data_IF_945988244204
#
_entry.id   IF_945988244204
#
_cell.length_a   1.000
_cell.length_b   1.000
_cell.length_c   1.000
_cell.angle_alpha   90.00
_cell.angle_beta   90.00
_cell.angle_gamma   90.00
#
_symmetry.space_group_name_H-M   'P 1'
#
loop_
_entity.id
_entity.type
_entity.pdbx_description
1 polymer ?
#
# COMPACT_ATOMS: atom_id res chain seq x y z
N UNK A 1 -41.12 -9.80 8.19
CA UNK A 1 -40.22 -8.78 8.34
C UNK A 1 -38.62 -9.36 8.51
N UNK A 2 -38.18 -9.89 7.61
CA UNK A 2 -37.04 -10.37 7.26
C UNK A 2 -35.53 -9.48 7.25
N UNK A 3 -34.92 -9.29 8.43
CA UNK A 3 -34.02 -8.53 8.64
C UNK A 3 -33.00 -8.23 7.08
N UNK A 4 -32.46 -7.19 6.73
CA UNK A 4 -31.75 -6.22 6.08
C UNK A 4 -30.31 -6.72 6.16
N UNK A 5 -30.34 -8.14 5.78
CA UNK A 5 -28.78 -8.54 5.26
C UNK A 5 -27.99 -7.60 4.57
N UNK A 6 -27.38 -6.55 5.20
CA UNK A 6 -25.97 -6.47 4.11
C UNK A 6 -25.87 -6.79 2.35
N UNK A 7 -26.94 -6.11 1.55
CA UNK A 7 -26.54 -6.00 0.85
C UNK A 7 -25.50 -5.02 0.23
N UNK A 8 -23.82 -5.43 0.41
CA UNK A 8 -23.28 -4.52 -0.22
C UNK A 8 -23.11 -4.00 -1.53
N UNK A 9 -23.72 -2.98 -1.46
CA UNK A 9 -23.64 -2.57 -3.34
C UNK A 9 -22.31 -2.74 -3.92
N UNK A 10 -21.96 -3.75 -4.77
CA UNK A 10 -21.28 -3.42 -5.40
C UNK A 10 -20.24 -2.01 -5.99
N UNK A 11 -21.03 -0.95 -5.99
CA UNK A 11 -20.91 0.09 -5.56
C UNK A 11 -20.01 1.04 -4.55
N UNK A 12 -19.69 -0.05 -3.11
CA UNK A 12 -19.55 0.59 -2.00
C UNK A 12 -17.78 0.83 -2.66
N UNK A 13 -17.00 -0.08 -2.68
CA UNK A 13 -15.42 0.04 -2.90
C UNK A 13 -15.09 1.08 -4.17
N UNK A 14 -16.21 1.74 -4.83
CA UNK A 14 -15.82 3.06 -5.97
C UNK A 14 -15.56 4.28 -4.41
N UNK A 15 -15.95 4.41 -4.06
CA UNK A 15 -15.35 5.86 -2.83
C UNK A 15 -14.59 5.29 -2.61
N UNK A 16 -14.64 4.28 -1.81
CA UNK A 16 -13.67 3.54 -0.19
C UNK A 16 -11.88 4.09 -0.94
N UNK A 17 -11.77 3.68 -2.27
CA UNK A 17 -10.54 3.63 -2.45
C UNK A 17 -9.99 5.12 -2.14
N UNK A 18 -10.54 5.92 -3.29
CA UNK A 18 -10.10 7.71 -3.15
C UNK A 18 -10.47 8.24 -2.04
N UNK A 19 -11.52 7.80 -1.02
CA UNK A 19 -11.59 8.84 0.59
C UNK A 19 -10.61 7.75 1.22
N UNK A 20 -9.63 6.75 0.96
CA UNK A 20 -8.34 6.60 1.81
C UNK A 20 -7.63 7.22 1.42
N UNK A 21 -7.15 7.10 0.08
CA UNK A 21 -6.17 8.08 -0.29
C UNK A 21 -6.35 9.26 0.31
N UNK A 22 -7.14 10.08 -0.16
CA UNK A 22 -7.14 11.60 0.34
C UNK A 22 -7.03 11.74 1.78
N UNK A 23 -7.83 10.67 2.74
CA UNK A 23 -7.38 10.44 4.26
C UNK A 23 -6.27 10.16 4.83
N UNK A 24 -5.43 9.31 3.95
CA UNK A 24 -4.09 9.10 4.22
C UNK A 24 -2.87 10.81 3.63
N UNK A 25 -3.22 11.72 2.75
CA UNK A 25 -2.49 12.60 1.95
C UNK A 25 -3.04 13.84 3.11
N UNK A 26 -4.23 14.02 3.84
CA UNK A 26 -4.26 14.61 4.98
C UNK A 26 -3.91 14.43 6.31
N UNK A 27 -3.56 13.24 6.56
CA UNK A 27 -2.75 12.85 7.63
C UNK A 27 -1.21 13.16 7.44
N UNK A 28 -0.77 12.74 6.40
CA UNK A 28 0.84 13.31 5.76
C UNK A 28 0.85 14.63 6.09
N UNK A 29 0.29 15.28 5.12
CA UNK A 29 0.12 17.04 5.35
C UNK A 29 0.36 17.34 6.83
N UNK A 30 -0.52 16.97 7.58
CA UNK A 30 -0.85 17.87 8.79
C UNK A 30 0.57 17.36 9.57
N UNK A 31 1.59 16.22 9.96
CA UNK A 31 2.66 16.27 10.00
C UNK A 31 4.18 17.26 8.86
N UNK A 32 3.69 17.79 7.67
CA UNK A 32 4.49 18.56 7.64
C UNK A 32 3.97 19.85 8.09
N UNK A 33 2.84 20.03 8.41
CA UNK A 33 2.61 21.51 9.16
C UNK A 33 2.97 21.27 9.89
N UNK A 34 2.78 20.72 11.01
CA UNK A 34 3.46 20.37 12.24
C UNK A 34 4.84 20.61 12.61
N UNK A 35 5.93 20.32 11.36
CA UNK A 35 7.20 20.37 11.09
C UNK A 35 7.24 21.64 10.92
N UNK A 36 6.59 22.91 10.24
CA UNK A 36 7.09 23.89 9.73
C UNK A 36 6.74 24.72 10.86
N UNK A 37 5.58 24.51 11.89
CA UNK A 37 5.58 24.98 13.31
C UNK A 37 6.59 24.69 14.46
N UNK A 38 7.30 23.10 14.28
CA UNK A 38 8.31 23.22 14.93
C UNK A 38 9.82 24.56 14.25
N UNK A 39 9.97 24.73 12.83
CA UNK A 39 10.44 25.11 12.17
C UNK A 39 10.82 26.38 12.72
N UNK A 40 9.53 27.17 12.89
CA UNK A 40 9.24 28.61 13.56
C UNK A 40 9.71 28.82 14.68
N UNK A 41 9.47 27.74 15.82
CA UNK A 41 9.55 27.71 17.11
C UNK A 41 11.26 27.37 17.01
N UNK A 42 11.97 26.79 16.23
CA UNK A 42 13.46 26.88 16.36
C UNK A 42 14.20 28.68 16.14
N UNK A 43 13.49 29.17 14.88
CA UNK A 43 14.15 30.33 14.94
C UNK A 43 13.61 31.26 15.51
N UNK A 44 12.41 31.20 16.64
CA UNK A 44 12.41 32.54 17.51
C UNK A 44 13.36 31.97 18.83
N UNK A 45 13.80 30.79 19.23
CA UNK A 45 14.73 29.96 19.84
C UNK A 45 16.28 30.41 19.64
N UNK A 46 16.52 31.04 18.22
CA UNK A 46 18.13 30.93 18.18
C UNK A 46 17.85 32.80 17.92
N UNK A 47 16.67 33.21 17.70
CA UNK A 47 16.78 34.54 17.66
C UNK A 47 16.78 35.39 18.84
N UNK A 48 16.74 34.33 20.28
CA UNK A 48 16.61 34.86 21.57
C UNK A 48 18.02 34.54 22.23
N UNK A 49 18.59 33.76 21.68
CA UNK A 49 20.13 33.31 21.99
C UNK A 49 21.47 34.37 21.73
N UNK A 50 21.98 34.88 22.94
CA UNK A 50 22.35 36.26 22.75
C UNK A 50 23.88 35.66 22.81
N UNK A 51 24.01 34.56 23.15
CA UNK A 51 25.68 33.85 22.24
C UNK A 51 26.05 33.12 21.32
N UNK A 52 25.39 33.32 20.72
CA UNK A 52 25.74 33.01 18.58
C UNK A 52 26.60 33.64 18.09
N UNK A 53 26.95 33.54 17.45
CA UNK A 53 28.05 34.50 16.79
C UNK A 53 26.92 35.20 15.14
N UNK A 54 27.16 36.22 14.78
CA UNK A 54 26.53 35.91 13.26
C UNK A 54 26.96 35.67 12.31
N UNK A 55 27.84 34.61 11.94
CA UNK A 55 28.10 33.59 10.94
C UNK A 55 27.06 32.68 11.26
N UNK A 56 27.37 31.94 12.58
CA UNK A 56 26.71 30.76 12.72
C UNK A 56 24.96 30.96 13.06
N UNK A 57 25.05 32.10 13.15
CA UNK A 57 23.28 32.98 12.87
C UNK A 57 22.84 32.76 11.20
N UNK A 58 23.96 33.22 10.76
CA UNK A 58 23.55 33.00 9.29
C UNK A 58 23.61 31.83 8.25
N UNK A 59 24.59 30.56 8.93
CA UNK A 59 24.36 29.56 8.49
C UNK A 59 22.95 29.04 9.32
N UNK A 60 22.45 29.15 10.16
CA UNK A 60 21.42 28.28 10.47
C UNK A 60 20.40 28.66 9.82
N UNK A 61 19.99 30.48 9.34
CA UNK A 61 18.79 30.85 8.69
C UNK A 61 19.17 29.83 7.85
N UNK A 62 19.95 29.44 6.72
CA UNK A 62 20.28 28.93 5.46
C UNK A 62 19.86 27.52 5.61
N UNK A 63 20.22 26.89 6.76
CA UNK A 63 19.31 25.53 6.95
C UNK A 63 17.55 25.59 7.37
N UNK A 64 17.48 26.73 8.24
CA UNK A 64 15.75 26.82 8.15
C UNK A 64 15.32 26.79 6.76
N UNK A 65 15.94 28.11 6.16
CA UNK A 65 15.21 28.21 4.70
C UNK A 65 14.98 26.84 3.64
N UNK A 66 16.09 26.44 3.62
CA UNK A 66 16.57 25.10 2.81
C UNK A 66 15.25 24.18 3.01
N UNK A 67 14.94 23.87 4.78
CA UNK A 67 14.48 22.78 5.11
C UNK A 67 12.81 23.44 5.03
N UNK A 68 12.53 24.89 5.01
CA UNK A 68 10.84 24.99 4.18
C UNK A 68 10.61 25.59 3.12
N UNK A 69 12.01 25.51 2.06
CA UNK A 69 11.98 25.51 0.83
C UNK A 69 11.19 24.11 0.22
N UNK A 70 12.20 23.02 1.01
CA UNK A 70 11.93 21.89 0.77
C UNK A 70 10.19 21.56 1.50
N UNK A 71 9.92 21.91 2.41
CA UNK A 71 8.75 21.63 3.08
C UNK A 71 7.43 22.13 2.21
N UNK A 72 7.32 23.09 1.53
CA UNK A 72 6.91 24.18 0.60
C UNK A 72 6.82 23.58 -0.65
N UNK A 73 7.98 22.99 -1.32
CA UNK A 73 7.63 21.88 -2.77
C UNK A 73 6.73 20.61 -2.01
N UNK A 74 6.86 20.12 -1.12
CA UNK A 74 6.45 18.64 -0.71
C UNK A 74 4.77 19.18 -0.45
N UNK A 75 4.84 20.24 0.05
CA UNK A 75 3.06 20.55 0.63
C UNK A 75 2.64 21.04 -1.01
N UNK A 76 2.94 21.64 -1.82
CA UNK A 76 2.28 21.68 -2.97
C UNK A 76 2.16 20.70 -3.88
N UNK A 77 3.00 19.35 -4.02
CA UNK A 77 2.76 18.60 -4.70
C UNK A 77 1.35 17.85 -3.77
N UNK A 78 1.45 17.72 -2.53
CA UNK A 78 0.55 16.79 -1.86
C UNK A 78 -1.02 17.62 -1.78
N UNK A 79 -1.14 18.84 -2.45
CA UNK A 79 -2.07 19.69 -2.12
C UNK A 79 -2.49 19.00 -3.98
N UNK A 80 -1.76 19.12 -4.81
CA UNK A 80 -2.32 18.78 -6.08
C UNK A 80 -2.86 17.11 -6.31
N UNK A 81 -2.46 16.50 -5.63
CA UNK A 81 -2.68 15.20 -5.49
C UNK A 81 -3.95 15.08 -4.85
N UNK A 82 -4.33 15.90 -3.60
CA UNK A 82 -5.43 15.97 -2.51
C UNK A 82 -6.80 16.19 -3.79
N UNK A 83 -6.35 17.50 -4.49
CA UNK A 83 -7.32 18.33 -5.46
C UNK A 83 -7.69 17.12 -6.20
N UNK A 84 -7.08 16.71 -6.89
CA UNK A 84 -7.37 15.52 -7.54
C UNK A 84 -7.99 14.44 -7.48
N UNK A 85 -7.91 13.90 -6.22
CA UNK A 85 -8.19 12.67 -5.44
C UNK A 85 -9.75 13.26 -4.76
N UNK A 86 -9.67 14.31 -4.03
CA UNK A 86 -10.96 14.77 -4.21
C UNK A 86 -11.99 15.05 -5.31
N UNK A 87 -11.49 15.95 -6.66
CA UNK A 87 -12.13 15.47 -7.58
C UNK A 87 -12.72 13.90 -8.25
N UNK A 88 -12.34 13.39 -8.45
CA UNK A 88 -12.49 11.56 -7.90
C UNK A 88 -13.22 11.20 -7.07
N UNK A 89 -13.22 11.67 -5.97
CA UNK A 89 -14.55 11.63 -5.09
C UNK A 89 -15.42 12.37 -5.92
N UNK A 90 -15.88 13.28 -6.24
CA UNK A 90 -16.99 14.01 -6.71
C UNK A 90 -17.44 13.12 -7.74
N UNK A 91 -16.95 13.20 -8.70
CA UNK A 91 -16.94 12.31 -9.88
C UNK A 91 -17.24 10.99 -9.61
N UNK A 92 -17.06 9.84 -8.79
CA UNK A 92 -18.03 8.97 -8.51
C UNK A 92 -18.88 8.87 -7.31
N UNK A 93 -19.11 9.99 -6.92
CA UNK A 93 -20.44 10.41 -5.84
C UNK A 93 -21.56 10.99 -7.31
N UNK A 94 -21.01 11.71 -8.32
CA UNK A 94 -21.88 11.87 -9.26
C UNK A 94 -22.57 11.19 -9.67
N UNK A 95 -21.74 9.94 -10.25
CA UNK A 95 -22.07 9.13 -10.94
C UNK A 95 -22.83 7.71 -10.21
N UNK A 96 -22.75 7.56 -8.50
CA UNK A 96 -23.46 6.97 -7.91
C UNK A 96 -25.45 7.57 -7.97
N UNK A 97 -25.08 8.76 -8.14
CA UNK A 97 -26.19 9.57 -7.86
C UNK A 97 -26.98 9.16 -9.22
N UNK A 98 -25.98 9.55 -10.19
CA UNK A 98 -26.87 9.36 -11.54
C UNK A 98 -27.29 7.76 -12.25
N UNK A 99 -26.96 6.77 -11.20
CA UNK A 99 -27.08 5.29 -11.12
C UNK A 99 -28.64 5.54 -10.38
N UNK A 100 -29.52 6.30 -9.72
CA UNK A 100 -30.31 6.16 -8.84
C UNK A 100 -30.69 5.33 -7.28
N UNK A 101 -31.71 5.02 -6.76
CA UNK A 101 -31.79 4.35 -5.99
C UNK A 101 -32.60 3.22 -6.73
N UNK A 102 -32.43 1.97 -5.96
CA UNK A 102 -32.72 0.61 -6.85
C UNK A 102 -34.28 0.87 -6.14
N UNK A 103 -35.44 1.09 -6.93
CA UNK A 103 -36.82 0.91 -6.36
C UNK A 103 -36.82 -0.46 -6.85
N UNK A 104 -37.78 -1.14 -6.05
CA UNK A 104 -38.30 -2.61 -5.89
C UNK A 104 -38.71 -3.00 -7.30
N UNK A 105 -39.02 -2.44 -7.98
CA UNK A 105 -39.55 -2.09 -9.86
C UNK A 105 -38.62 -2.16 -10.69
N UNK A 106 -37.98 -1.32 -10.51
CA UNK A 106 -36.99 -0.62 -11.70
C UNK A 106 -36.06 -1.76 -11.64
N UNK A 107 -35.87 -2.60 -12.46
CA UNK A 107 -34.41 -3.25 -13.33
C UNK A 107 -33.40 -1.52 -13.79
N UNK A 108 -32.35 -1.74 -13.04
CA UNK A 108 -31.76 -0.61 -13.71
C UNK A 108 -31.47 -0.42 -15.28
N UNK A 109 -31.48 0.46 -15.68
CA UNK A 109 -31.78 -0.12 -17.62
C UNK A 109 -30.26 -0.04 -17.56
N UNK A 110 -29.80 -1.27 -18.24
CA UNK A 110 -28.65 -1.69 -18.76
C UNK A 110 -27.47 -0.29 -18.34
N UNK A 111 -26.32 0.23 -17.61
CA UNK A 111 -26.14 0.71 -17.40
C UNK A 111 -24.50 0.36 -18.48
N UNK A 112 -24.30 0.87 -19.36
CA UNK A 112 -23.16 0.52 -20.29
C UNK A 112 -21.85 0.41 -19.65
N UNK A 113 -22.39 1.98 -18.60
CA UNK A 113 -20.97 2.84 -18.41
C UNK A 113 -20.39 1.79 -16.43
N UNK A 114 -21.92 1.44 -15.89
CA UNK A 114 -21.93 0.56 -14.71
C UNK A 114 -20.74 -0.68 -15.37
N UNK A 115 -21.46 -1.31 -16.06
CA UNK A 115 -20.44 -2.77 -16.69
C UNK A 115 -19.07 -2.50 -16.94
N UNK A 116 -19.03 -1.25 -17.52
CA UNK A 116 -17.40 -1.20 -18.22
C UNK A 116 -16.57 -0.98 -16.59
N UNK A 117 -17.19 -0.05 -15.51
CA UNK A 117 -16.66 -0.11 -14.73
C UNK A 117 -16.30 -1.17 -14.17
N UNK A 118 -17.70 -2.46 -13.57
CA UNK A 118 -17.05 -3.74 -12.94
C UNK A 118 -16.53 -4.26 -13.98
N UNK A 119 -16.45 -4.37 -15.06
CA UNK A 119 -15.70 -5.26 -15.87
C UNK A 119 -14.44 -4.80 -15.94
N UNK A 120 -13.88 -3.01 -15.38
CA UNK A 120 -12.42 -2.90 -15.54
C UNK A 120 -12.12 -3.54 -14.44
N UNK A 121 -12.87 -3.37 -13.11
CA UNK A 121 -12.11 -3.82 -11.99
C UNK A 121 -11.68 -5.04 -11.87
N UNK A 122 -12.60 -5.88 -12.62
CA UNK A 122 -12.26 -7.29 -13.18
C UNK A 122 -11.06 -7.79 -13.62
N UNK A 123 -11.03 -7.11 -14.86
CA UNK A 123 -9.59 -7.20 -15.65
C UNK A 123 -8.37 -6.69 -14.73
N UNK A 124 -8.65 -5.57 -13.90
CA UNK A 124 -7.47 -5.42 -12.85
C UNK A 124 -7.33 -6.49 -12.03
N UNK A 125 -8.05 -6.89 -11.52
CA UNK A 125 -7.56 -7.99 -10.40
C UNK A 125 -7.46 -9.68 -11.03
N UNK A 126 -7.53 -9.85 -12.22
CA UNK A 126 -7.23 -10.74 -13.04
C UNK A 126 -5.65 -10.51 -13.85
N UNK A 127 -5.23 -9.46 -13.77
CA UNK A 127 -4.11 -8.75 -14.19
C UNK A 127 -3.63 -8.40 -15.54
N UNK A 128 -5.11 -8.15 -16.09
CA UNK A 128 -5.21 -7.59 -17.49
C UNK A 128 -5.32 -6.12 -17.68
N UNK A 129 -4.21 -5.75 -17.38
CA UNK A 129 -4.14 -3.87 -17.43
C UNK A 129 -3.93 -3.37 -18.12
N UNK A 130 -3.57 -3.73 -19.65
CA UNK A 130 -3.80 -3.15 -20.73
C UNK A 130 -5.09 -3.47 -21.36
N UNK A 131 -5.75 -4.68 -21.42
CA UNK A 131 -7.33 -4.12 -22.09
C UNK A 131 -8.02 -3.57 -20.79
N UNK A 132 -7.82 -3.50 -18.87
CA UNK A 132 -8.64 -2.84 -18.75
C UNK A 132 -8.23 -1.38 -18.79
N UNK A 133 -6.99 -0.69 -18.63
CA UNK A 133 -6.76 0.54 -19.01
C UNK A 133 -7.40 1.15 -20.82
N UNK A 134 -6.94 -0.19 -22.13
CA UNK A 134 -7.75 0.37 -22.96
C UNK A 134 -9.33 0.33 -23.22
N UNK A 135 -10.11 -0.03 -22.03
CA UNK A 135 -11.36 -0.04 -21.90
C UNK A 135 -11.69 0.84 -21.02
N UNK A 136 -11.11 1.87 -20.36
CA UNK A 136 -11.00 2.46 -19.45
C UNK A 136 -11.04 3.88 -20.05
N UNK A 137 -10.11 3.68 -21.44
CA UNK A 137 -10.21 5.34 -22.39
C UNK A 137 -11.01 5.30 -23.08
N UNK A 138 -11.37 3.81 -23.63
CA UNK A 138 -12.50 4.06 -24.70
C UNK A 138 -14.25 4.67 -23.65
N UNK A 139 -14.33 4.06 -22.96
CA UNK A 139 -15.36 4.31 -21.83
C UNK A 139 -15.33 5.85 -21.48
N UNK A 140 -14.24 6.48 -21.50
CA UNK A 140 -14.21 7.33 -20.32
C UNK A 140 -14.63 7.33 -19.11
N UNK A 141 -13.91 6.15 -18.65
CA UNK A 141 -13.88 6.11 -16.96
C UNK A 141 -12.83 6.04 -16.03
N UNK A 142 -11.89 6.79 -16.41
CA UNK A 142 -10.33 6.77 -16.12
C UNK A 142 -10.82 6.94 -14.47
N UNK A 143 -11.53 8.08 -14.20
CA UNK A 143 -11.76 8.59 -12.67
C UNK A 143 -12.45 7.86 -12.11
N UNK A 144 -13.09 6.85 -12.77
CA UNK A 144 -13.92 5.80 -11.86
C UNK A 144 -13.81 4.29 -11.60
N UNK A 145 -12.35 3.97 -12.19
CA UNK A 145 -11.55 3.22 -11.96
C UNK A 145 -10.19 3.02 -11.17
N UNK A 146 -9.44 2.24 -10.54
CA UNK A 146 -8.61 2.33 -9.57
C UNK A 146 -7.47 1.75 -10.39
N UNK A 147 -7.42 1.67 -11.76
CA UNK A 147 -5.85 1.42 -12.78
C UNK A 147 -4.32 1.57 -12.33
N UNK A 148 -4.32 2.60 -11.72
CA UNK A 148 -2.94 2.95 -10.87
C UNK A 148 -2.32 1.97 -9.53
N UNK A 149 -3.60 1.89 -8.59
CA UNK A 149 -3.82 1.49 -7.34
C UNK A 149 -3.47 -0.09 -8.03
N UNK A 150 -3.62 -0.51 -8.82
CA UNK A 150 -3.89 -2.27 -9.45
C UNK A 150 -2.30 -2.04 -10.14
N UNK A 151 -2.02 -1.37 -11.07
CA UNK A 151 -0.52 -1.39 -11.42
C UNK A 151 0.56 -1.35 -10.18
N UNK A 152 0.42 -1.14 -9.34
CA UNK A 152 1.61 -0.95 -7.80
C UNK A 152 1.37 -2.64 -7.39
N UNK A 153 0.01 -2.63 -7.06
CA UNK A 153 -0.43 -4.46 -6.66
C UNK A 153 0.12 -4.94 -8.02
N UNK A 154 0.25 -4.92 -8.93
CA UNK A 154 1.01 -6.25 -10.17
C UNK A 154 2.07 -5.93 -10.01
N UNK A 155 2.32 -4.82 -10.04
CA UNK A 155 4.50 -4.80 -9.59
C UNK A 155 4.85 -5.43 -8.65
N UNK A 156 4.05 -5.72 -7.64
CA UNK A 156 4.91 -6.50 -6.46
C UNK A 156 4.49 -7.78 -6.56
N UNK A 157 2.95 -8.14 -7.37
CA UNK A 157 3.21 -9.66 -7.64
C UNK A 157 4.07 -10.03 -8.54
N UNK A 158 4.71 -9.37 -9.68
CA UNK A 158 5.74 -9.58 -10.78
C UNK A 158 7.06 -10.10 -9.90
N UNK A 159 7.32 -8.64 -8.82
CA UNK A 159 8.55 -8.93 -8.11
C UNK A 159 8.20 -10.56 -7.25
N UNK A 160 7.23 -11.09 -6.60
CA UNK A 160 6.94 -12.22 -5.79
C UNK A 160 7.03 -13.25 -6.88
N UNK A 161 6.87 -13.07 -8.22
CA UNK A 161 6.64 -14.16 -9.13
C UNK A 161 8.37 -14.55 -9.61
N UNK A 162 8.96 -13.44 -9.75
CA UNK A 162 10.97 -13.58 -10.10
C UNK A 162 11.12 -13.95 -8.49
N UNK A 163 10.85 -14.13 -7.35
CA UNK A 163 11.12 -14.48 -6.09
C UNK A 163 11.89 -13.28 -5.13
N UNK A 164 11.30 -12.18 -5.44
CA UNK A 164 11.57 -11.15 -4.90
C UNK A 164 10.47 -10.64 -4.05
N UNK A 165 10.70 -10.96 -2.78
CA UNK A 165 9.88 -10.27 -1.58
C UNK A 165 10.28 -8.58 -1.37
N UNK A 166 11.04 -7.88 -1.40
CA UNK A 166 11.32 -6.57 -0.89
C UNK A 166 10.15 -5.93 -1.09
N UNK A 167 9.96 -5.69 -2.50
CA UNK A 167 8.68 -4.64 -2.62
C UNK A 167 7.62 -5.52 -1.73
N UNK A 168 7.11 -6.48 -1.52
CA UNK A 168 5.93 -6.93 -0.61
C UNK A 168 5.91 -6.79 0.48
N UNK A 169 7.81 -6.49 1.02
CA UNK A 169 7.90 -6.11 2.55
C UNK A 169 8.07 -4.39 2.86
N UNK A 170 8.50 -4.20 2.16
CA UNK A 170 7.94 -2.17 1.98
C UNK A 170 7.01 -1.75 2.08
N UNK A 171 5.95 -2.64 1.57
CA UNK A 171 4.34 -2.39 1.32
C UNK A 171 3.81 -2.87 2.89
N UNK A 172 4.52 -4.15 3.73
CA UNK A 172 4.11 -4.02 4.72
C UNK A 172 4.06 -3.20 5.78
N UNK A 173 5.80 -2.53 5.17
CA UNK A 173 6.20 -2.00 6.52
C UNK A 173 5.44 -0.48 6.22
N UNK A 174 5.33 -0.21 5.61
CA UNK A 174 4.19 1.23 5.40
C UNK A 174 3.10 1.15 6.02
N UNK A 175 2.25 -0.63 6.05
CA UNK A 175 1.03 -0.86 6.45
C UNK A 175 0.79 -1.37 7.81
N UNK A 176 1.94 -1.69 8.30
CA UNK A 176 2.26 -2.75 9.49
C UNK A 176 1.04 -1.74 10.43
N UNK A 177 0.13 -0.84 11.07
CA UNK A 177 -1.08 -0.63 11.62
C UNK A 177 -2.31 -1.24 11.48
N UNK A 178 -1.90 -1.22 10.12
CA UNK A 178 -3.39 -1.79 9.18
C UNK A 178 -3.46 -3.34 9.59
N UNK A 179 -2.31 -3.99 9.39
CA UNK A 179 -1.93 -5.36 9.14
C UNK A 179 -2.47 -5.99 10.16
N UNK A 180 -1.75 -5.34 11.32
CA UNK A 180 -1.82 -5.98 13.19
C UNK A 180 -3.25 -5.90 13.08
N UNK A 181 -4.47 -4.53 12.76
CA UNK A 181 -5.28 -4.76 12.79
C UNK A 181 -6.29 -5.71 12.60
N UNK A 182 -5.98 -6.16 11.52
CA UNK A 182 -6.17 -7.46 10.69
C UNK A 182 -5.91 -8.65 11.36
N UNK A 183 -5.17 -8.67 12.24
CA UNK A 183 -4.04 -9.79 12.57
C UNK A 183 -3.54 -10.49 11.23
N UNK A 184 -3.23 -10.19 10.39
CA UNK A 184 -2.51 -10.61 8.90
C UNK A 184 -1.08 -10.79 8.94
N UNK A 185 -1.01 -12.28 8.68
CA UNK A 185 0.41 -13.22 8.60
C UNK A 185 0.99 -12.88 7.66
N UNK A 186 0.62 -12.03 6.72
CA UNK A 186 1.56 -11.47 5.58
C UNK A 186 2.30 -11.32 5.52
N UNK A 187 3.08 -10.32 6.51
CA UNK A 187 4.87 -10.77 6.87
C UNK A 187 5.45 -11.72 7.02
N UNK A 188 4.74 -12.29 8.10
CA UNK A 188 5.83 -13.83 8.10
C UNK A 188 5.98 -14.58 7.19
N UNK A 189 4.48 -15.03 6.16
CA UNK A 189 4.61 -15.64 5.26
C UNK A 189 5.71 -15.14 4.05
N UNK A 190 5.97 -13.81 3.78
CA UNK A 190 6.70 -12.88 3.08
C UNK A 190 8.78 -13.81 3.80
N UNK A 191 8.71 -13.17 5.06
CA UNK A 191 9.70 -13.53 5.31
C UNK A 191 10.28 -14.96 5.64
N UNK A 192 9.17 -15.72 5.89
CA UNK A 192 9.63 -17.35 5.26
C UNK A 192 10.05 -17.30 3.87
N UNK A 193 9.48 -17.21 3.08
CA UNK A 193 9.68 -16.80 1.45
C UNK A 193 11.33 -16.32 1.79
N UNK A 194 11.90 -15.08 2.33
CA UNK A 194 13.19 -15.03 1.91
C UNK A 194 14.04 -15.93 2.43
N UNK A 195 13.52 -16.04 3.43
CA UNK A 195 14.24 -17.25 4.12
C UNK A 195 14.38 -18.92 3.24
N UNK A 196 13.21 -19.31 2.57
CA UNK A 196 13.48 -20.23 1.91
C UNK A 196 14.15 -19.99 0.40
N UNK A 197 14.68 -18.57 0.32
CA UNK A 197 15.36 -18.20 -1.11
C UNK A 197 16.47 -18.03 -0.93
N UNK A 198 17.11 -17.73 0.51
CA UNK A 198 18.35 -17.99 0.88
C UNK A 198 18.95 -19.46 1.08
N UNK A 199 17.96 -20.09 2.06
CA UNK A 199 18.17 -21.60 1.41
C UNK A 199 18.69 -21.91 0.28
N UNK A 200 17.68 -21.97 -0.24
CA UNK A 200 17.82 -22.70 -1.75
C UNK A 200 18.72 -22.21 -2.26
N UNK A 201 19.51 -20.69 -2.31
CA UNK A 201 21.39 -20.32 -2.90
C UNK A 201 22.36 -20.98 -1.93
N UNK A 202 21.72 -21.87 -1.15
CA UNK A 202 22.67 -22.50 -0.18
C UNK A 202 23.61 -21.35 0.94
N UNK A 203 23.20 -20.46 1.21
CA UNK A 203 23.70 -19.24 1.92
C UNK A 203 23.08 -19.65 3.51
N UNK A 204 23.11 -21.04 3.71
CA UNK A 204 23.18 -21.09 5.23
C UNK A 204 23.17 -20.95 6.31
N UNK A 205 24.76 -19.61 6.17
CA UNK A 205 24.44 -19.21 7.87
C UNK A 205 23.90 -17.94 7.56
N UNK A 206 23.73 -17.19 6.32
CA UNK A 206 23.24 -15.70 6.15
C UNK A 206 21.40 -16.15 6.37
N UNK A 207 20.81 -17.30 5.94
CA UNK A 207 19.71 -17.85 6.02
C UNK A 207 19.59 -18.00 7.97
N UNK A 208 20.17 -18.44 8.82
CA UNK A 208 20.13 -18.28 9.80
C UNK A 208 20.52 -17.56 10.91
N UNK A 209 21.28 -16.30 10.36
CA UNK A 209 21.25 -15.14 10.94
C UNK A 209 19.89 -14.15 10.57
N UNK A 210 19.31 -14.54 9.71
CA UNK A 210 17.93 -13.69 9.12
C UNK A 210 17.23 -14.29 10.33
N UNK A 211 16.80 -15.37 9.93
CA UNK A 211 15.88 -16.35 10.98
C UNK A 211 15.52 -15.67 12.15
N UNK A 212 17.01 -15.57 12.85
CA UNK A 212 16.88 -15.07 13.99
C UNK A 212 16.71 -13.63 14.31
N UNK A 213 16.46 -12.55 13.27
CA UNK A 213 16.43 -11.57 13.07
C UNK A 213 15.16 -10.92 13.02
N UNK A 214 14.47 -11.80 12.09
CA UNK A 214 12.81 -11.42 11.34
C UNK A 214 11.84 -12.45 11.81
N UNK A 215 12.23 -14.16 12.23
CA UNK A 215 11.25 -14.95 11.97
C UNK A 215 11.28 -15.16 13.93
N UNK A 216 12.08 -15.31 14.51
CA UNK A 216 11.85 -14.87 16.13
C UNK A 216 11.18 -14.83 16.74
N UNK A 217 11.00 -13.06 16.55
CA UNK A 217 9.31 -12.71 17.22
C UNK A 217 8.17 -13.02 16.81
N UNK A 218 8.04 -14.40 15.76
CA UNK A 218 6.62 -15.05 15.31
C UNK A 218 6.60 -16.59 16.30
N UNK A 219 7.66 -16.91 16.62
CA UNK A 219 8.00 -18.26 17.46
C UNK A 219 6.75 -18.53 18.52
N UNK A 220 6.25 -17.40 19.13
CA UNK A 220 5.09 -17.35 20.06
C UNK A 220 3.75 -17.71 19.41
N UNK A 221 3.48 -17.28 17.91
CA UNK A 221 2.32 -17.39 17.14
C UNK A 221 2.40 -18.82 16.04
N UNK A 222 3.30 -18.82 15.42
CA UNK A 222 3.56 -19.34 14.19
C UNK A 222 4.33 -20.53 14.14
N UNK A 223 4.94 -21.05 15.36
CA UNK A 223 6.15 -22.35 15.98
C UNK A 223 5.93 -23.27 14.51
N UNK A 224 5.22 -23.61 14.30
CA UNK A 224 4.81 -25.30 13.66
C UNK A 224 5.74 -24.61 11.92
N UNK A 225 4.75 -23.40 11.72
CA UNK A 225 5.72 -22.74 10.08
C UNK A 225 6.48 -22.78 9.96
N UNK A 226 7.50 -21.99 11.36
CA UNK A 226 8.68 -21.79 11.73
C UNK A 226 9.36 -22.68 11.56
N UNK A 227 9.35 -24.26 12.22
CA UNK A 227 9.63 -25.45 12.50
C UNK A 227 10.29 -25.69 10.99
N UNK A 228 8.82 -25.55 9.76
CA UNK A 228 9.06 -26.00 8.82
C UNK A 228 10.11 -25.58 8.02
N UNK A 229 9.85 -24.46 8.00
CA UNK A 229 10.63 -23.78 7.12
C UNK A 229 12.13 -24.08 7.61
N UNK A 230 12.58 -24.29 8.98
CA UNK A 230 13.89 -24.24 9.61
C UNK A 230 14.62 -25.72 9.19
N UNK A 231 13.39 -26.52 9.02
CA UNK A 231 13.36 -27.96 8.54
C UNK A 231 14.52 -27.39 7.25
N UNK A 232 14.13 -26.93 6.45
CA UNK A 232 14.11 -27.03 4.84
C UNK A 232 15.84 -26.58 5.14
N UNK A 233 16.84 -26.06 6.15
CA UNK A 233 17.96 -26.12 6.09
C UNK A 233 18.63 -27.72 5.78
N UNK A 234 18.24 -28.34 7.00
CA UNK A 234 18.36 -29.97 6.29
C UNK A 234 18.27 -30.32 4.85
N UNK A 235 16.40 -30.46 4.61
CA UNK A 235 16.65 -31.23 3.41
C UNK A 235 16.67 -29.88 2.31
N UNK A 236 17.56 -29.86 1.72
CA UNK A 236 17.88 -28.81 0.60
C UNK A 236 16.46 -29.07 -0.72
N UNK A 237 16.73 -28.42 -1.57
CA UNK A 237 15.77 -28.02 -2.70
C UNK A 237 15.60 -29.79 -3.63
N UNK A 238 16.59 -30.00 -3.57
CA UNK A 238 16.57 -31.49 -3.90
C UNK A 238 16.17 -32.50 -3.52
N UNK A 239 15.22 -32.94 -2.39
CA UNK A 239 14.58 -33.72 -1.44
C UNK A 239 13.13 -34.42 -1.76
N UNK A 240 13.59 -35.26 -1.97
CA UNK A 240 12.10 -36.15 -1.98
C UNK A 240 11.07 -36.32 -1.06
N UNK A 241 11.21 -35.62 0.13
CA UNK A 241 10.04 -35.40 1.24
C UNK A 241 9.17 -34.63 0.73
N UNK A 242 7.85 -34.80 0.51
CA UNK A 242 6.86 -33.98 -0.45
C UNK A 242 6.16 -33.17 0.50
N UNK A 243 6.62 -33.18 1.99
CA UNK A 243 5.96 -31.83 2.85
C UNK A 243 7.30 -30.47 2.94
N UNK A 244 8.77 -31.12 2.03
CA UNK A 244 9.24 -29.99 2.46
C UNK A 244 9.79 -28.96 0.96
N UNK A 245 9.44 -30.19 -0.24
CA UNK A 245 9.78 -29.85 -1.42
C UNK A 245 8.68 -29.32 -1.92
N UNK A 246 7.29 -28.78 -1.59
CA UNK A 246 6.58 -28.11 -2.04
C UNK A 246 7.12 -26.36 -1.21
N UNK A 247 7.45 -26.81 -0.22
CA UNK A 247 7.87 -24.99 0.12
C UNK A 247 9.34 -24.51 -0.83
N UNK A 248 9.54 -25.51 -1.77
CA UNK A 248 10.63 -25.01 -3.23
C UNK A 248 10.27 -25.21 -4.75
N UNK A 249 8.80 -25.37 -4.23
CA UNK A 249 8.11 -25.53 -5.80
C UNK A 249 7.48 -24.06 -5.89
N UNK A 250 7.86 -24.22 -7.25
CA UNK A 250 6.92 -22.40 -7.91
C UNK A 250 5.79 -22.41 -8.56
N UNK A 251 5.20 -21.13 -7.62
CA UNK A 251 3.58 -20.69 -7.71
C UNK A 251 3.79 -20.09 -8.74
#
# INVERSE_FOLDING_TARGET
>A
MPSAGTSQSLDTPLIKVPYESLRRSVRERKYIVDGVKSVVTSLTTNANNSGLTNEERLQDLDKLVSKLTKMKRKLTEMSKEEEADAGRCVMRLQHLISLGHPLPDQHIPWNKKRLDVILVDHLLRSGYHVSATNLASEAGIQNLVDTELFKQAQCVVQALKSRDCGAALAWCASNKSRLNKLNSNLEFKLRVQEFIELVRRSAKLEAIMYARQYLSPWAASEMQDLQRAMTTLAFQPNTDCFPYMVLFDVV
#
